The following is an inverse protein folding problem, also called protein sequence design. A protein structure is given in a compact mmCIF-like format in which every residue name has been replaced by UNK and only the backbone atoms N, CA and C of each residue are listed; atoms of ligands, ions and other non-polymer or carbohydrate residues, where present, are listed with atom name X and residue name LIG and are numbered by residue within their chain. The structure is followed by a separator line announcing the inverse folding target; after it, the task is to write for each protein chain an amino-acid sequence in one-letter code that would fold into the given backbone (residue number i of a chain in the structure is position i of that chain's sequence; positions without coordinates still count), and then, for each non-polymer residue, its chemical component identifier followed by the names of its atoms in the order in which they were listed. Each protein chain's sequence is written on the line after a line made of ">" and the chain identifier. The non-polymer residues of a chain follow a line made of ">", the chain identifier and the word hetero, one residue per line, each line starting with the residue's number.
data_IF_937232546559
#
_entry.id   IF_937232546559
#
_cell.length_a   1.000
_cell.length_b   1.000
_cell.length_c   1.000
_cell.angle_alpha   90.00
_cell.angle_beta   90.00
_cell.angle_gamma   90.00
#
_symmetry.space_group_name_H-M   'P 1'
#
loop_
_entity.id
_entity.type
_entity.pdbx_description
1 polymer ?
#
# COMPACT_ATOMS: atom_id res chain seq x y z
N UNK A 1 -48.92 -8.87 -42.08
CA UNK A 1 -47.86 -8.90 -41.74
C UNK A 1 -47.77 -8.06 -40.15
N UNK A 2 -47.47 -9.01 -39.19
CA UNK A 2 -47.04 -8.30 -37.71
C UNK A 2 -45.52 -7.83 -37.50
N UNK A 3 -45.73 -6.10 -37.29
CA UNK A 3 -44.47 -6.18 -37.55
C UNK A 3 -43.95 -6.03 -35.79
N UNK A 4 -42.52 -6.66 -36.10
CA UNK A 4 -41.61 -7.39 -34.96
C UNK A 4 -41.34 -6.21 -33.71
N UNK A 5 -42.13 -6.83 -32.58
CA UNK A 5 -41.61 -6.06 -31.57
C UNK A 5 -40.12 -5.92 -31.18
N UNK A 6 -39.42 -4.90 -31.09
CA UNK A 6 -37.64 -4.74 -30.76
C UNK A 6 -37.60 -5.12 -29.30
N UNK A 7 -36.46 -5.90 -28.55
CA UNK A 7 -36.31 -5.77 -27.39
C UNK A 7 -35.80 -4.73 -26.54
N UNK A 8 -35.84 -4.22 -25.44
CA UNK A 8 -35.29 -3.06 -24.77
C UNK A 8 -33.87 -3.11 -24.73
N UNK A 9 -33.49 -2.12 -24.79
CA UNK A 9 -31.85 -2.22 -24.77
C UNK A 9 -31.29 -2.47 -23.67
N UNK A 10 -29.92 -3.71 -23.52
CA UNK A 10 -29.08 -3.74 -22.35
C UNK A 10 -28.46 -2.86 -21.93
N UNK A 11 -29.03 -1.99 -20.69
CA UNK A 11 -28.02 -1.25 -20.27
C UNK A 11 -26.51 -1.55 -20.02
N UNK A 12 -25.67 -1.12 -21.30
CA UNK A 12 -23.94 -0.91 -21.00
C UNK A 12 -23.85 -0.46 -19.25
N UNK A 13 -23.56 -1.78 -18.41
CA UNK A 13 -23.15 -1.80 -17.20
C UNK A 13 -21.43 -1.19 -17.39
N UNK A 14 -20.99 -0.04 -17.57
CA UNK A 14 -19.52 0.27 -17.54
C UNK A 14 -18.91 -0.36 -15.83
N UNK A 15 -18.30 -1.85 -16.20
CA UNK A 15 -17.86 -2.13 -15.28
C UNK A 15 -16.30 -1.54 -16.44
N UNK A 16 -15.76 -0.47 -15.22
CA UNK A 16 -14.35 -0.28 -15.57
C UNK A 16 -13.46 -1.30 -15.38
N UNK A 17 -13.22 -2.54 -15.73
CA UNK A 17 -12.14 -3.77 -15.58
C UNK A 17 -10.67 -3.25 -15.17
N UNK A 18 -10.45 -3.19 -14.27
CA UNK A 18 -8.62 -2.65 -14.00
C UNK A 18 -7.81 -3.87 -14.68
N UNK A 19 -8.37 -4.80 -15.55
CA UNK A 19 -7.63 -6.50 -16.13
C UNK A 19 -7.29 -5.94 -17.50
N UNK A 20 -7.47 -4.73 -18.21
CA UNK A 20 -6.92 -4.18 -19.31
C UNK A 20 -5.93 -2.90 -19.28
N UNK A 21 -4.99 -3.47 -18.99
CA UNK A 21 -3.71 -2.72 -19.19
C UNK A 21 -2.02 -3.16 -18.25
N UNK A 22 -1.33 -3.96 -18.64
CA UNK A 22 -0.05 -4.26 -18.41
C UNK A 22 0.07 -4.91 -16.63
N UNK A 23 1.75 -5.57 -16.68
CA UNK A 23 1.57 -5.49 -15.34
C UNK A 23 1.70 -4.06 -14.21
N UNK A 24 1.58 -4.17 -13.15
CA UNK A 24 1.23 -3.54 -12.41
C UNK A 24 1.83 -2.18 -11.93
N UNK A 25 2.56 -1.71 -12.84
CA UNK A 25 3.85 -0.65 -13.51
C UNK A 25 3.39 0.13 -13.98
N UNK A 26 2.85 -0.12 -15.19
CA UNK A 26 2.89 -0.05 -16.33
C UNK A 26 2.26 1.86 -16.85
N UNK A 27 1.07 1.38 -16.25
CA UNK A 27 0.13 2.86 -16.97
C UNK A 27 0.60 4.73 -16.80
N UNK A 28 1.74 4.71 -15.77
CA UNK A 28 2.58 6.06 -16.56
C UNK A 28 3.86 6.06 -15.70
N UNK A 29 4.91 5.67 -16.42
CA UNK A 29 6.37 5.86 -15.58
C UNK A 29 6.27 7.13 -15.10
N UNK A 30 5.84 8.36 -16.08
CA UNK A 30 5.91 9.50 -15.78
C UNK A 30 5.71 9.92 -14.25
N UNK A 31 4.89 9.49 -13.72
CA UNK A 31 3.34 9.76 -12.53
C UNK A 31 4.59 8.89 -11.64
N UNK A 32 5.06 7.39 -11.92
CA UNK A 32 5.79 6.71 -11.15
C UNK A 32 7.10 7.38 -10.37
N UNK A 33 8.20 7.88 -11.34
CA UNK A 33 9.30 7.78 -11.38
C UNK A 33 8.83 9.80 -10.23
N UNK A 34 7.68 10.73 -10.57
CA UNK A 34 7.66 11.45 -9.46
C UNK A 34 7.14 11.40 -8.65
N UNK A 35 6.12 10.67 -7.89
CA UNK A 35 5.79 9.92 -7.10
C UNK A 35 7.31 9.72 -5.86
N UNK A 36 7.93 8.82 -6.77
CA UNK A 36 9.20 7.56 -6.18
C UNK A 36 10.28 9.06 -5.70
N UNK A 37 10.60 10.41 -6.43
CA UNK A 37 11.20 11.12 -5.89
C UNK A 37 10.30 11.97 -4.78
N UNK A 38 9.55 12.23 -5.07
CA UNK A 38 8.76 12.68 -4.11
C UNK A 38 9.01 12.05 -2.71
N UNK A 39 7.91 10.69 -2.42
CA UNK A 39 8.59 10.43 -1.36
C UNK A 39 9.75 9.75 -0.59
N UNK A 40 10.26 10.00 -1.76
CA UNK A 40 12.19 9.83 -1.67
C UNK A 40 12.82 10.92 -0.76
N UNK A 41 12.01 11.93 -1.42
CA UNK A 41 12.38 13.96 -0.55
C UNK A 41 12.02 13.42 1.00
N UNK A 42 10.56 13.82 0.55
CA UNK A 42 10.16 13.70 2.23
C UNK A 42 10.38 12.62 3.15
N UNK A 43 10.69 11.73 2.98
CA UNK A 43 11.27 10.79 3.76
C UNK A 43 12.13 11.35 4.22
N UNK A 44 13.44 11.81 3.67
CA UNK A 44 14.51 12.84 3.91
C UNK A 44 14.10 13.60 4.97
N UNK A 45 13.19 14.50 4.30
CA UNK A 45 13.30 15.63 5.00
C UNK A 45 12.30 15.31 6.14
N UNK A 46 11.95 14.54 6.70
CA UNK A 46 10.90 14.06 7.54
C UNK A 46 12.23 13.36 8.74
N UNK A 47 13.39 12.76 8.54
CA UNK A 47 14.37 12.22 9.34
C UNK A 47 15.41 10.84 8.68
N UNK A 48 14.62 10.45 7.50
CA UNK A 48 15.31 9.69 6.78
C UNK A 48 17.38 9.90 6.42
N UNK A 49 17.89 9.12 7.35
CA UNK A 49 19.08 9.04 7.77
C UNK A 49 19.80 10.26 8.57
N UNK A 50 19.02 10.75 9.36
CA UNK A 50 19.18 11.98 10.26
C UNK A 50 18.98 11.22 11.78
N UNK A 51 19.51 12.19 12.75
CA UNK A 51 19.15 11.74 14.28
C UNK A 51 17.91 11.60 14.78
N UNK A 52 16.80 12.07 14.10
CA UNK A 52 15.31 11.65 14.82
C UNK A 52 15.27 10.53 14.51
N UNK A 53 15.43 9.74 13.52
CA UNK A 53 15.15 8.12 13.07
C UNK A 53 16.22 7.27 13.52
N UNK A 54 17.28 7.93 14.11
CA UNK A 54 18.41 6.95 14.61
C UNK A 54 17.38 6.81 15.80
N UNK A 55 17.11 7.65 16.57
CA UNK A 55 16.56 7.34 18.13
C UNK A 55 15.16 6.66 18.11
N UNK A 56 14.20 6.55 17.12
CA UNK A 56 13.54 5.87 17.05
C UNK A 56 13.47 4.41 16.39
N UNK A 57 14.92 4.32 16.47
CA UNK A 57 15.42 2.72 15.67
C UNK A 57 15.89 2.56 17.07
N UNK A 58 16.96 3.40 17.88
CA UNK A 58 17.25 2.96 19.24
C UNK A 58 16.13 2.51 20.34
N UNK A 59 14.94 3.57 20.13
CA UNK A 59 14.04 2.81 20.73
C UNK A 59 13.00 1.75 20.69
N UNK A 60 13.23 1.29 19.11
CA UNK A 60 12.43 0.21 18.73
C UNK A 60 13.51 -0.90 18.73
N UNK A 61 14.53 -0.55 18.97
CA UNK A 61 15.72 -1.90 19.63
C UNK A 61 15.75 -2.55 21.00
N UNK A 62 15.52 -1.36 21.96
CA UNK A 62 15.17 -1.60 23.30
C UNK A 62 13.82 -2.52 23.38
N UNK A 63 12.71 -2.29 22.44
CA UNK A 63 11.77 -2.64 22.83
C UNK A 63 11.46 -3.99 21.66
N UNK A 64 12.58 -4.57 20.84
CA UNK A 64 12.61 -5.80 20.22
C UNK A 64 13.79 -6.49 21.08
N UNK A 65 14.37 -5.97 22.19
CA UNK A 65 15.13 -6.82 23.21
C UNK A 65 14.06 -7.42 23.98
N UNK A 66 13.18 -6.44 24.67
CA UNK A 66 12.01 -6.94 25.63
C UNK A 66 11.62 -8.26 25.31
N UNK A 67 10.92 -8.03 23.35
CA UNK A 67 10.74 -8.73 22.81
C UNK A 67 11.35 -10.97 22.68
N UNK A 68 12.40 -10.36 22.95
CA UNK A 68 13.59 -11.47 22.86
C UNK A 68 13.55 -12.02 23.87
N UNK A 69 14.04 -10.89 25.34
CA UNK A 69 13.88 -11.42 26.57
C UNK A 69 12.77 -12.47 27.15
N UNK A 70 11.29 -11.74 26.70
CA UNK A 70 10.36 -12.87 27.00
C UNK A 70 10.15 -14.25 26.65
N UNK A 71 11.39 -15.06 25.57
CA UNK A 71 11.12 -16.19 24.92
C UNK A 71 11.57 -16.97 26.19
N UNK A 72 12.89 -16.46 27.28
CA UNK A 72 13.43 -17.11 28.36
C UNK A 72 13.93 -18.27 27.79
N UNK A 73 15.02 -17.84 26.91
CA UNK A 73 16.15 -18.41 26.13
C UNK A 73 15.52 -19.70 25.65
N UNK A 74 14.45 -20.09 25.45
CA UNK A 74 13.64 -21.02 24.01
C UNK A 74 14.15 -20.84 22.61
N UNK A 75 13.55 -22.01 21.52
CA UNK A 75 14.48 -21.55 20.26
C UNK A 75 13.22 -20.76 19.80
N UNK A 76 13.57 -20.02 19.00
CA UNK A 76 12.76 -18.80 18.25
C UNK A 76 12.91 -18.76 17.05
N UNK A 77 11.69 -18.43 16.20
CA UNK A 77 11.55 -18.23 15.00
C UNK A 77 12.18 -16.42 14.71
N UNK A 78 13.23 -16.06 14.63
CA UNK A 78 13.76 -14.82 14.68
C UNK A 78 12.89 -13.72 13.33
N UNK A 79 12.15 -14.50 12.53
CA UNK A 79 11.62 -13.68 10.93
C UNK A 79 10.35 -13.43 11.95
N UNK A 80 9.51 -13.91 12.45
CA UNK A 80 8.09 -13.04 12.85
C UNK A 80 8.30 -11.22 14.13
N UNK A 81 9.20 -11.87 14.97
CA UNK A 81 9.77 -10.55 15.58
C UNK A 81 10.18 -9.38 15.16
N UNK A 82 11.25 -10.15 14.19
CA UNK A 82 12.37 -8.90 13.31
C UNK A 82 11.46 -8.42 12.20
N UNK A 83 10.77 -9.16 11.52
CA UNK A 83 9.65 -8.27 10.58
C UNK A 83 8.54 -7.45 11.56
N UNK A 84 8.16 -7.37 12.34
CA UNK A 84 7.30 -6.89 13.39
C UNK A 84 8.40 -5.84 13.93
N UNK A 85 9.50 -5.47 14.18
CA UNK A 85 9.84 -4.26 14.65
C UNK A 85 10.26 -3.74 13.21
N UNK A 86 10.71 -4.12 11.81
CA UNK A 86 11.16 -3.20 11.01
C UNK A 86 9.84 -2.65 10.21
N UNK A 87 8.55 -3.20 10.31
CA UNK A 87 7.67 -3.08 10.10
C UNK A 87 7.00 -1.95 11.00
N UNK A 88 7.40 -1.60 12.29
CA UNK A 88 6.97 -0.03 13.42
C UNK A 88 7.71 0.44 13.00
N UNK A 89 8.97 0.45 12.50
CA UNK A 89 10.16 1.86 11.99
C UNK A 89 8.86 2.42 10.99
N UNK A 90 8.85 1.50 10.14
CA UNK A 90 8.42 1.78 8.63
C UNK A 90 6.87 2.63 8.92
N UNK A 91 5.89 1.83 9.68
CA UNK A 91 4.74 2.76 10.52
C UNK A 91 4.70 3.90 10.67
N UNK A 92 6.00 3.88 11.37
CA UNK A 92 5.92 5.10 11.89
C UNK A 92 6.76 6.16 11.10
N UNK A 93 7.00 6.12 10.09
CA UNK A 93 7.57 7.14 9.28
C UNK A 93 6.55 7.42 8.04
N UNK A 94 5.38 6.44 7.98
CA UNK A 94 4.37 6.41 7.12
C UNK A 94 3.26 6.94 7.88
N UNK A 95 2.68 6.52 8.83
CA UNK A 95 1.53 6.79 9.57
C UNK A 95 1.79 7.80 10.87
N UNK A 96 2.83 7.65 11.55
CA UNK A 96 3.24 8.75 12.36
C UNK A 96 3.04 8.06 14.06
N UNK A 97 2.67 6.55 12.94
CA UNK A 97 2.38 5.66 14.48
C UNK A 97 3.38 4.39 14.55
N UNK A 98 3.53 3.87 16.02
CA UNK A 98 4.03 2.77 16.46
C UNK A 98 3.07 1.25 16.98
N UNK A 99 2.84 0.91 16.50
CA UNK A 99 1.59 -0.35 16.95
C UNK A 99 2.66 -1.15 17.82
N UNK A 100 1.76 -2.21 19.06
CA UNK A 100 2.41 -2.98 19.95
C UNK A 100 2.56 -4.07 18.74
N UNK A 101 3.49 -5.22 19.22
CA UNK A 101 3.69 -6.03 18.68
C UNK A 101 2.21 -7.47 18.55
N UNK A 102 1.15 -7.40 19.39
CA UNK A 102 0.41 -8.02 18.98
C UNK A 102 -0.84 -7.14 18.70
N UNK A 103 -0.51 -6.09 18.32
CA UNK A 103 -1.88 -5.12 17.82
C UNK A 103 -2.69 -5.72 16.54
N UNK A 104 -3.99 -5.98 16.63
CA UNK A 104 -4.21 -6.27 15.27
C UNK A 104 -4.28 -5.69 14.19
N UNK A 105 -4.61 -4.52 14.25
CA UNK A 105 -4.03 -3.26 13.27
C UNK A 105 -2.67 -3.28 11.83
N UNK A 106 -1.76 -4.20 13.46
CA UNK A 106 -0.62 -3.98 12.53
C UNK A 106 -0.33 -5.51 12.13
N UNK A 107 -0.95 -6.60 12.87
CA UNK A 107 -1.06 -7.92 12.34
C UNK A 107 -1.42 -8.24 11.06
N UNK A 108 -2.63 -7.17 10.95
CA UNK A 108 -3.59 -7.14 9.37
C UNK A 108 -2.41 -6.75 8.36
N UNK A 109 -1.99 -5.23 8.27
CA UNK A 109 -1.19 -5.00 7.89
C UNK A 109 -0.02 -5.60 7.22
N UNK A 110 0.73 -6.57 8.46
CA UNK A 110 1.83 -7.21 7.72
C UNK A 110 1.24 -8.77 7.11
N UNK A 111 0.06 -9.58 7.52
CA UNK A 111 -0.76 -10.15 6.66
C UNK A 111 -0.91 -9.92 4.87
N UNK A 112 -1.48 -8.35 5.04
CA UNK A 112 -1.59 -7.65 3.57
C UNK A 112 -0.72 -7.88 3.14
N UNK A 113 0.31 -7.20 3.18
CA UNK A 113 2.11 -7.31 2.75
C UNK A 113 2.32 -8.56 2.28
N UNK A 114 2.00 -9.57 2.64
CA UNK A 114 2.86 -11.17 2.75
C UNK A 114 1.94 -11.55 1.36
N UNK A 115 0.76 -11.18 1.75
CA UNK A 115 -0.34 -11.77 0.69
C UNK A 115 -0.05 -11.02 -0.52
N UNK A 116 -0.15 -9.46 -0.45
CA UNK A 116 0.66 -8.84 -2.38
C UNK A 116 1.85 -9.36 -2.47
N UNK A 117 2.74 -9.73 -1.89
CA UNK A 117 4.30 -10.07 -1.97
C UNK A 117 4.52 -11.78 -2.52
N UNK A 118 3.53 -12.13 -2.16
CA UNK A 118 3.06 -13.85 -2.63
C UNK A 118 2.06 -13.81 -3.70
N UNK A 119 1.33 -13.09 -4.18
CA UNK A 119 0.25 -12.61 -5.30
C UNK A 119 1.59 -11.70 -6.47
N UNK A 120 2.56 -10.63 -6.33
CA UNK A 120 3.44 -10.46 -7.46
C UNK A 120 4.56 -11.64 -7.74
N UNK A 121 4.79 -11.92 -6.33
CA UNK A 121 5.54 -13.46 -7.23
C UNK A 121 4.92 -14.38 -8.28
N UNK A 122 4.03 -14.99 -7.50
CA UNK A 122 3.11 -15.42 -8.46
C UNK A 122 2.85 -14.91 -9.93
N UNK A 123 2.75 -13.82 -10.02
CA UNK A 123 2.16 -13.01 -11.13
C UNK A 123 3.28 -12.72 -12.33
N UNK A 124 4.66 -13.24 -11.76
CA UNK A 124 5.83 -12.78 -12.19
C UNK A 124 6.32 -13.74 -12.86
N UNK A 125 5.48 -15.16 -13.38
CA UNK A 125 5.59 -16.32 -14.55
C UNK A 125 4.79 -15.31 -15.30
N UNK A 126 3.76 -14.52 -15.24
CA UNK A 126 3.10 -14.17 -16.70
C UNK A 126 3.62 -13.12 -17.57
N UNK A 127 4.93 -12.29 -16.49
CA UNK A 127 5.68 -11.54 -17.22
C UNK A 127 6.49 -12.33 -18.32
N UNK A 128 7.09 -13.73 -18.15
CA UNK A 128 7.60 -14.44 -18.95
C UNK A 128 6.95 -15.17 -19.41
N UNK A 129 5.66 -15.56 -19.58
CA UNK A 129 4.97 -16.61 -20.07
C UNK A 129 3.43 -15.94 -20.30
N UNK A 130 3.20 -14.71 -21.10
CA UNK A 130 2.10 -14.24 -21.13
C UNK A 130 0.77 -15.29 -22.00
N UNK A 131 1.16 -16.40 -22.28
CA UNK A 131 0.38 -17.45 -22.98
C UNK A 131 -0.62 -17.97 -21.75
N UNK A 132 0.01 -18.12 -20.79
CA UNK A 132 -0.59 -18.54 -19.78
C UNK A 132 -1.89 -17.97 -18.95
N UNK A 133 -1.94 -16.40 -19.24
CA UNK A 133 -2.94 -15.79 -18.88
C UNK A 133 -4.36 -16.33 -19.61
N UNK A 134 -4.31 -17.24 -20.50
CA UNK A 134 -5.44 -17.53 -21.34
C UNK A 134 -5.93 -18.87 -20.74
N UNK A 135 -5.68 -19.63 -19.91
CA UNK A 135 -5.87 -21.07 -19.04
C UNK A 135 -7.15 -20.57 -17.86
N UNK A 136 -8.17 -20.69 -18.04
CA UNK A 136 -9.13 -20.61 -17.19
C UNK A 136 -9.11 -20.63 -15.94
N UNK A 137 -8.24 -22.29 -15.70
CA UNK A 137 -8.30 -22.88 -14.38
C UNK A 137 -6.66 -21.82 -13.26
N UNK A 138 -5.83 -20.71 -13.82
CA UNK A 138 -4.70 -20.55 -13.62
C UNK A 138 -4.91 -19.54 -12.60
N UNK A 139 -6.52 -18.46 -12.19
CA UNK A 139 -6.98 -17.73 -11.82
C UNK A 139 -7.02 -17.76 -10.48
N UNK A 140 -7.89 -19.07 -10.39
CA UNK A 140 -8.36 -19.52 -9.26
C UNK A 140 -7.04 -20.23 -8.27
N UNK A 141 -6.12 -21.00 -9.13
CA UNK A 141 -5.03 -21.99 -8.60
C UNK A 141 -3.52 -20.99 -8.21
N UNK A 142 -3.57 -20.01 -8.86
CA UNK A 142 -3.02 -18.34 -8.49
C UNK A 142 -3.10 -17.74 -7.23
N UNK A 143 -4.57 -17.96 -6.36
CA UNK A 143 -5.60 -17.27 -5.61
C UNK A 143 -5.59 -15.79 -6.04
N UNK A 144 -5.93 -15.32 -7.35
CA UNK A 144 -5.82 -13.68 -7.85
C UNK A 144 -6.64 -13.63 -7.44
N UNK A 145 -7.92 -13.98 -6.95
CA UNK A 145 -9.38 -13.25 -6.53
C UNK A 145 -9.39 -13.27 -4.82
N UNK A 146 -8.13 -13.73 -4.10
CA UNK A 146 -8.18 -14.10 -2.95
C UNK A 146 -6.96 -12.30 -2.44
N UNK A 147 -6.17 -12.47 -3.49
CA UNK A 147 -5.33 -11.25 -3.22
C UNK A 147 -5.78 -9.98 -3.85
N UNK A 148 -6.54 -9.85 -4.10
CA UNK A 148 -7.72 -8.69 -4.91
C UNK A 148 -8.18 -8.43 -3.77
N UNK A 149 -8.93 -9.35 -2.83
CA UNK A 149 -9.96 -9.22 -2.07
C UNK A 149 -9.12 -8.52 -0.96
N UNK A 150 -8.15 -8.99 -0.57
CA UNK A 150 -6.94 -8.24 0.63
C UNK A 150 -6.17 -7.45 0.37
N UNK A 151 -5.88 -6.78 -1.16
CA UNK A 151 -5.64 -5.63 -1.49
C UNK A 151 -7.13 -4.68 -1.26
N UNK A 152 -7.99 -4.88 -1.86
CA UNK A 152 -9.19 -3.93 -1.16
C UNK A 152 -9.19 -3.89 0.42
N UNK A 153 -9.03 -4.95 1.04
CA UNK A 153 -9.22 -5.09 2.69
C UNK A 153 -8.10 -3.82 2.81
N UNK A 154 -6.40 -3.87 2.74
CA UNK A 154 -5.57 -2.81 3.15
C UNK A 154 -5.93 -1.59 2.32
N UNK A 155 -6.52 -1.23 1.41
CA UNK A 155 -7.14 0.15 0.69
C UNK A 155 -7.98 0.86 1.95
N UNK A 156 -8.63 0.20 2.61
CA UNK A 156 -9.49 0.61 3.84
C UNK A 156 -8.93 1.09 4.74
N UNK A 157 -7.62 0.40 5.70
CA UNK A 157 -6.94 0.82 6.39
C UNK A 157 -6.48 2.15 5.81
N UNK A 158 -5.64 2.13 4.61
CA UNK A 158 -5.21 3.31 4.27
C UNK A 158 -5.79 4.70 4.37
N UNK A 159 -7.31 4.04 3.37
CA UNK A 159 -8.46 5.08 3.60
C UNK A 159 -8.04 6.06 4.92
N UNK A 160 -8.94 5.06 5.79
CA UNK A 160 -8.92 5.51 7.44
C UNK A 160 -8.26 6.47 7.97
N UNK A 161 -6.65 5.47 7.30
CA UNK A 161 -5.66 6.80 8.19
C UNK A 161 -5.35 8.18 7.21
N UNK A 162 -5.55 8.17 6.23
CA UNK A 162 -5.72 8.95 5.00
C UNK A 162 -6.68 10.04 5.78
N UNK A 163 -8.10 9.57 6.13
CA UNK A 163 -8.78 10.48 6.68
C UNK A 163 -8.65 10.96 7.90
N UNK A 164 -8.41 10.19 9.12
CA UNK A 164 -7.62 10.91 10.19
C UNK A 164 -6.70 12.01 9.98
N UNK A 165 -5.62 11.74 9.05
CA UNK A 165 -4.10 12.80 9.02
C UNK A 165 -5.19 14.13 8.39
N UNK A 166 -5.66 13.79 7.36
CA UNK A 166 -6.84 15.00 6.99
C UNK A 166 -7.23 15.66 8.10
N UNK A 167 -7.78 14.97 8.94
CA UNK A 167 -8.48 15.90 10.07
C UNK A 167 -8.01 16.75 10.79
N UNK A 168 -6.48 15.88 11.37
CA UNK A 168 -5.50 16.58 12.43
C UNK A 168 -4.26 17.15 11.63
N UNK A 169 -4.66 17.30 10.48
CA UNK A 169 -3.24 18.27 9.64
C UNK A 169 -3.29 19.53 9.81
N UNK A 170 -1.87 19.73 10.28
CA UNK A 170 -1.45 20.76 10.61
C UNK A 170 0.11 20.81 9.55
N UNK A 171 -0.11 22.57 8.88
CA UNK A 171 0.29 22.64 7.89
C UNK A 171 2.17 23.19 7.88
N UNK A 172 2.25 23.66 9.43
CA UNK A 172 3.22 23.96 10.35
C UNK A 172 4.39 22.95 10.70
N UNK A 173 3.62 21.30 11.04
CA UNK A 173 4.12 20.80 11.63
C UNK A 173 3.39 19.34 11.02
N UNK A 174 4.51 18.68 10.24
CA UNK A 174 4.52 17.64 9.07
C UNK A 174 5.24 16.53 9.97
N UNK A 175 4.30 15.49 10.00
CA UNK A 175 4.37 14.37 11.44
C UNK A 175 5.17 13.01 10.36
N UNK A 176 4.38 12.86 9.65
CA UNK A 176 4.76 11.58 8.76
C UNK A 176 4.60 12.11 7.52
N UNK A 177 4.54 10.72 6.52
CA UNK A 177 4.71 11.08 4.81
C UNK A 177 3.08 10.68 4.57
N UNK A 178 2.15 10.86 5.15
CA UNK A 178 0.98 11.00 5.04
C UNK A 178 0.54 12.30 4.39
N UNK A 179 1.13 13.13 5.72
CA UNK A 179 0.89 14.47 6.04
C UNK A 179 1.58 15.51 5.04
N UNK A 180 2.80 14.99 4.55
CA UNK A 180 4.16 15.44 3.54
C UNK A 180 2.97 15.46 1.88
N UNK A 181 2.59 14.38 1.93
CA UNK A 181 1.89 14.08 0.47
C UNK A 181 0.39 14.84 0.54
N UNK A 182 -0.27 14.67 1.93
CA UNK A 182 -1.63 15.58 1.54
C UNK A 182 -1.59 17.16 1.21
N UNK A 183 0.19 17.86 2.14
CA UNK A 183 0.43 18.87 2.05
C UNK A 183 0.74 19.17 0.31
N UNK A 184 1.64 18.79 -0.53
CA UNK A 184 2.04 18.53 -1.60
C UNK A 184 0.60 18.16 -2.79
N UNK A 185 -0.14 17.21 -2.37
CA UNK A 185 -1.69 17.55 -3.19
C UNK A 185 -2.19 18.50 -3.44
N UNK A 186 -1.95 19.44 -1.91
CA UNK A 186 -3.10 20.78 -1.81
C UNK A 186 -1.94 22.09 -3.13
N UNK A 187 -1.07 21.58 -3.10
CA UNK A 187 -0.30 22.82 -3.70
C UNK A 187 -0.04 22.75 -5.06
N UNK A 188 0.40 21.53 -5.41
CA UNK A 188 0.15 21.14 -7.18
C UNK A 188 -1.53 21.62 -7.52
N UNK A 189 -2.59 21.07 -6.73
CA UNK A 189 -3.87 21.01 -6.81
C UNK A 189 -4.24 22.62 -7.39
N UNK A 190 -3.56 23.27 -6.28
CA UNK A 190 -3.77 24.85 -6.64
C UNK A 190 -2.72 25.77 -8.02
N UNK A 191 -2.08 24.94 -8.40
CA UNK A 191 -0.71 25.49 -9.38
C UNK A 191 -1.66 24.84 -10.87
N UNK A 192 -1.82 23.46 -10.77
CA UNK A 192 -2.15 23.24 -11.89
C UNK A 192 -3.56 22.12 -11.69
N UNK A 193 -5.14 21.71 -12.29
CA UNK A 193 -5.79 20.85 -12.11
C UNK A 193 -5.60 19.68 -12.64
N UNK A 194 -4.69 18.79 -13.78
CA UNK A 194 -4.06 17.90 -14.47
C UNK A 194 -3.14 17.14 -13.55
N UNK A 195 -2.65 17.40 -12.42
CA UNK A 195 -1.55 17.22 -11.82
C UNK A 195 -1.70 15.45 -11.42
N UNK A 196 -0.59 15.19 -11.49
CA UNK A 196 -0.29 13.37 -11.32
C UNK A 196 -0.70 12.89 -10.00
N UNK A 197 -0.56 14.13 -8.75
CA UNK A 197 -0.84 13.14 -7.65
C UNK A 197 -2.41 13.77 -7.54
N UNK A 198 -3.43 12.56 -7.93
CA UNK A 198 -4.51 12.41 -7.11
C UNK A 198 -4.53 11.61 -6.05
N UNK A 199 -6.27 12.16 -5.38
CA UNK A 199 -6.34 11.08 -4.16
C UNK A 199 -7.17 10.28 -4.54
N UNK A 200 -6.95 9.88 -5.41
CA UNK A 200 -7.30 7.77 -6.34
C UNK A 200 -6.50 6.77 -6.58
N UNK A 201 -6.59 6.13 -6.14
CA UNK A 201 -5.50 5.26 -6.67
C UNK A 201 -5.50 4.89 -8.09
N UNK A 202 -4.84 4.92 -8.94
CA UNK A 202 -5.10 4.55 -10.09
C UNK A 202 -5.25 3.01 -10.20
N UNK A 203 -6.57 2.82 -11.12
CA UNK A 203 -6.87 1.48 -11.01
C UNK A 203 -5.80 0.62 -11.80
#
# INVERSE_FOLDING_TARGET
>A
MRPLTTPPGRKQRNQHSCLGNGPFFLNDMHIWKENRRFVIQSLKDLGLGKTKIEAQIQDEINHFQEVLKSFNGQPIDLVVPLTSSMSNNISSLVFGKRYKYDDPERKLLDENLDELINLLGQTAFHVFFPWIRNLPFLPNWLGIEKGYKQFEGSKEIFRKKIEEHKKTLDKRNIRDLIDSYLVEMEVRQAKDANTTFEGKMPC
#
